data_IF_489151337543
#
_entry.id   IF_489151337543
#
_cell.length_a   1.000
_cell.length_b   1.000
_cell.length_c   1.000
_cell.angle_alpha   90.00
_cell.angle_beta   90.00
_cell.angle_gamma   90.00
#
_symmetry.space_group_name_H-M   'P 1'
#
loop_
_entity.id
_entity.type
_entity.pdbx_description
1 polymer ?
#
# COMPACT_ATOMS: atom_id res chain seq x y z
N UNK A 1 -7.85 -22.55 -2.11
CA UNK A 1 -7.06 -21.83 -2.49
C UNK A 1 -5.63 -21.50 -2.64
N UNK A 2 -5.23 -20.98 -3.69
CA UNK A 2 -3.79 -21.00 -4.32
C UNK A 2 -2.36 -21.03 -3.04
N UNK A 3 -1.41 -22.04 -3.33
CA UNK A 3 -0.03 -21.70 -2.34
C UNK A 3 0.38 -20.68 -2.28
N UNK A 4 0.21 -19.59 -1.75
CA UNK A 4 0.40 -18.23 -2.02
C UNK A 4 1.83 -18.06 -0.99
N UNK A 5 3.46 -17.81 -1.37
CA UNK A 5 3.85 -17.37 -0.70
C UNK A 5 4.24 -16.34 -0.43
N UNK A 6 4.13 -15.93 1.12
CA UNK A 6 3.79 -14.75 1.72
C UNK A 6 4.73 -13.68 1.79
N UNK A 7 5.76 -14.28 1.57
CA UNK A 7 7.00 -13.41 1.67
C UNK A 7 6.76 -12.79 0.29
N UNK A 8 7.12 -13.64 -1.03
CA UNK A 8 7.02 -13.23 -2.45
C UNK A 8 5.89 -12.42 -3.11
N UNK A 9 4.59 -12.60 -2.16
CA UNK A 9 3.52 -11.54 -2.40
C UNK A 9 3.75 -10.46 -1.32
N UNK A 10 4.52 -10.19 -0.57
CA UNK A 10 4.61 -8.68 0.39
C UNK A 10 6.07 -7.81 -0.14
N UNK A 11 6.69 -8.91 -1.02
CA UNK A 11 8.23 -8.12 -2.02
C UNK A 11 7.15 -7.59 -2.90
N UNK A 12 6.15 -8.44 -3.74
CA UNK A 12 5.60 -7.63 -5.13
C UNK A 12 5.09 -6.60 -4.42
N UNK A 13 4.41 -6.67 -3.47
CA UNK A 13 3.51 -5.56 -3.16
C UNK A 13 4.26 -3.74 -2.86
N UNK A 14 5.38 -4.57 -2.20
CA UNK A 14 6.38 -3.02 -1.83
C UNK A 14 6.88 -2.70 -2.93
N UNK A 15 7.24 -4.03 -3.97
CA UNK A 15 8.05 -3.04 -5.40
C UNK A 15 7.15 -2.51 -6.29
N UNK A 16 5.68 -2.64 -6.29
CA UNK A 16 5.15 -1.73 -6.88
C UNK A 16 5.14 -0.32 -6.94
N UNK A 17 5.30 0.45 -5.35
CA UNK A 17 5.71 1.91 -5.00
C UNK A 17 6.88 2.34 -5.21
N UNK A 18 7.76 1.44 -5.51
CA UNK A 18 9.28 1.86 -5.97
C UNK A 18 9.55 1.53 -7.55
N UNK A 19 8.06 0.99 -8.25
CA UNK A 19 8.84 0.90 -9.85
C UNK A 19 8.41 2.28 -10.65
N UNK A 20 9.57 2.26 -11.49
CA UNK A 20 9.63 3.58 -12.20
C UNK A 20 8.97 3.28 -13.61
N UNK A 21 9.03 2.04 -14.17
CA UNK A 21 8.45 2.29 -15.28
C UNK A 21 7.26 1.71 -15.46
N UNK A 22 5.92 2.85 -16.12
CA UNK A 22 4.50 3.04 -16.06
C UNK A 22 3.57 1.57 -16.47
N UNK A 23 4.35 1.08 -17.37
CA UNK A 23 3.72 0.12 -17.88
C UNK A 23 4.28 -1.03 -17.02
N UNK A 24 4.91 -1.55 -16.35
CA UNK A 24 5.50 -2.57 -15.66
C UNK A 24 4.80 -2.60 -14.21
N UNK A 25 4.10 -1.12 -13.74
CA UNK A 25 3.46 -0.82 -12.77
C UNK A 25 2.31 -0.67 -12.68
N UNK A 26 1.66 -0.67 -14.03
CA UNK A 26 0.18 -0.94 -14.39
C UNK A 26 0.19 -2.76 -14.36
N UNK A 27 0.66 -3.09 -15.17
CA UNK A 27 0.70 -4.88 -15.43
C UNK A 27 1.07 -5.46 -13.82
N UNK A 28 2.03 -4.87 -12.73
CA UNK A 28 2.16 -5.71 -11.60
C UNK A 28 0.72 -5.03 -10.25
N UNK A 29 0.01 -3.74 -10.96
CA UNK A 29 -1.36 -3.68 -10.14
C UNK A 29 -2.28 -4.69 -10.72
N UNK A 30 -2.30 -5.52 -12.30
CA UNK A 30 -3.42 -5.94 -12.25
C UNK A 30 -3.32 -7.18 -12.17
N UNK A 31 -1.86 -7.70 -11.59
CA UNK A 31 -1.28 -9.34 -11.02
C UNK A 31 -1.88 -9.45 -9.93
N UNK A 32 -1.37 -8.07 -9.12
CA UNK A 32 -1.34 -8.10 -7.76
C UNK A 32 -3.22 -7.99 -7.01
N UNK A 33 -3.86 -7.14 -7.83
CA UNK A 33 -5.00 -6.64 -7.22
C UNK A 33 -6.12 -7.13 -8.04
N UNK A 34 -7.21 -7.90 -7.35
CA UNK A 34 -8.77 -7.99 -8.24
C UNK A 34 -8.99 -6.80 -8.69
N UNK A 35 -10.11 -6.85 -10.23
CA UNK A 35 -9.85 -5.65 -11.07
C UNK A 35 -10.79 -4.58 -10.45
N UNK A 36 -11.83 -4.80 -9.24
CA UNK A 36 -13.04 -4.26 -8.27
C UNK A 36 -11.78 -3.92 -6.87
N UNK A 37 -11.19 -4.24 -6.58
CA UNK A 37 -10.03 -4.02 -5.01
C UNK A 37 -10.30 -2.55 -4.71
N UNK A 38 -9.88 -2.56 -3.51
CA UNK A 38 -10.30 -1.41 -2.89
C UNK A 38 -8.99 -1.22 -2.05
N UNK A 39 -8.28 0.10 -1.83
CA UNK A 39 -7.25 0.20 -1.08
C UNK A 39 -7.74 1.64 -0.07
N UNK A 40 -7.90 1.19 1.10
CA UNK A 40 -8.32 2.06 2.26
C UNK A 40 -7.21 2.50 2.86
N UNK A 41 -6.64 3.71 2.93
CA UNK A 41 -5.86 4.14 4.05
C UNK A 41 -6.40 5.08 5.28
N UNK A 42 -6.06 4.43 6.39
CA UNK A 42 -6.30 5.50 7.67
C UNK A 42 -5.83 6.96 7.53
N UNK A 43 -6.69 7.59 7.52
CA UNK A 43 -6.34 9.24 7.14
C UNK A 43 -5.64 10.05 8.17
N UNK A 44 -4.23 10.60 7.81
CA UNK A 44 -3.34 11.23 9.12
C UNK A 44 -4.09 12.02 9.91
N UNK A 45 -3.88 11.79 11.31
CA UNK A 45 -3.82 12.88 12.32
C UNK A 45 -4.45 14.40 12.24
N UNK A 46 -3.65 14.88 11.29
CA UNK A 46 -3.90 16.19 10.87
C UNK A 46 -5.26 16.33 9.70
N UNK A 47 -5.35 14.75 8.85
CA UNK A 47 -6.43 15.18 8.14
C UNK A 47 -7.32 15.09 9.09
N UNK A 48 -7.64 13.74 9.78
CA UNK A 48 -9.13 14.12 10.79
C UNK A 48 -9.08 15.16 11.37
N UNK A 49 -8.43 15.52 12.20
CA UNK A 49 -8.55 16.73 12.97
C UNK A 49 -8.69 18.11 11.94
N UNK A 50 -8.77 18.50 10.86
CA UNK A 50 -8.84 19.39 9.74
C UNK A 50 -10.73 19.30 9.03
N UNK A 51 -10.74 18.10 9.36
CA UNK A 51 -12.02 17.22 8.68
C UNK A 51 -13.22 17.80 9.98
N UNK A 52 -12.62 17.29 11.00
CA UNK A 52 -13.54 17.58 12.34
C UNK A 52 -13.95 18.69 12.37
N UNK A 53 -12.83 19.45 12.12
CA UNK A 53 -13.04 21.51 12.30
C UNK A 53 -14.12 22.14 11.25
N UNK A 54 -14.29 21.38 10.41
CA UNK A 54 -15.13 21.40 8.89
C UNK A 54 -16.43 21.08 9.53
N UNK A 55 -16.62 20.06 10.33
CA UNK A 55 -17.90 19.43 10.88
C UNK A 55 -18.54 18.27 9.86
N UNK A 56 -16.96 17.34 9.65
CA UNK A 56 -16.96 16.31 9.01
C UNK A 56 -17.39 15.02 10.50
N UNK A 57 -18.31 14.09 10.22
CA UNK A 57 -17.77 13.08 11.30
C UNK A 57 -17.08 11.75 10.93
N UNK A 58 -16.46 12.03 9.53
CA UNK A 58 -15.67 10.50 8.76
C UNK A 58 -14.83 11.07 7.99
N UNK A 59 -14.07 10.79 7.76
CA UNK A 59 -12.67 10.76 7.02
C UNK A 59 -12.50 9.32 5.87
N UNK A 60 -13.08 9.07 5.29
CA UNK A 60 -12.66 7.84 4.24
C UNK A 60 -11.52 8.12 3.29
N UNK A 61 -10.26 7.72 2.85
CA UNK A 61 -9.40 7.45 1.56
C UNK A 61 -9.21 6.46 1.26
N UNK A 62 -10.32 6.36 0.34
CA UNK A 62 -10.17 4.88 -0.64
C UNK A 62 -9.97 5.15 -2.44
N UNK A 63 -9.53 3.88 -2.48
CA UNK A 63 -9.27 3.86 -4.01
C UNK A 63 -9.66 2.84 -4.35
N UNK A 64 -10.23 2.85 -5.51
CA UNK A 64 -11.53 1.60 -5.95
C UNK A 64 -11.18 1.36 -7.46
N UNK A 65 -10.56 -0.07 -7.47
CA UNK A 65 -10.58 -0.92 -8.83
C UNK A 65 -9.64 -0.26 -9.58
N UNK A 66 -8.86 -0.89 -10.79
CA UNK A 66 -6.95 -0.40 -11.25
C UNK A 66 -6.85 0.66 -11.35
N UNK A 67 -7.87 1.50 -11.51
CA UNK A 67 -7.66 2.80 -12.28
C UNK A 67 -7.17 3.69 -11.55
N UNK A 68 -7.92 3.49 -9.86
CA UNK A 68 -7.73 4.17 -8.66
C UNK A 68 -6.73 4.34 -8.58
N UNK A 69 -6.13 2.86 -8.39
CA UNK A 69 -4.84 2.16 -7.64
C UNK A 69 -3.67 2.68 -8.64
N UNK A 70 -3.64 2.81 -10.11
CA UNK A 70 -2.40 3.32 -10.58
C UNK A 70 -2.66 4.90 -10.36
N UNK A 71 -3.70 5.21 -10.33
CA UNK A 71 -3.37 7.04 -9.50
C UNK A 71 -2.29 6.69 -8.63
N UNK A 72 -3.08 6.10 -7.20
CA UNK A 72 -2.75 6.67 -6.01
C UNK A 72 -1.18 5.79 -5.92
N UNK A 73 -0.62 4.82 -6.46
CA UNK A 73 0.31 3.95 -6.31
C UNK A 73 1.40 5.32 -7.76
N UNK A 74 0.77 5.44 -8.16
CA UNK A 74 1.78 6.81 -9.43
C UNK A 74 2.30 7.71 -8.41
N UNK A 75 1.44 8.24 -7.99
CA UNK A 75 1.49 9.81 -6.51
C UNK A 75 2.47 9.52 -6.01
N UNK A 76 1.69 8.29 -4.92
CA UNK A 76 3.15 7.83 -4.15
C UNK A 76 4.37 8.12 -4.81
N UNK A 77 4.44 7.49 -5.79
CA UNK A 77 5.75 6.68 -6.74
C UNK A 77 6.50 8.37 -6.79
N UNK A 78 6.13 9.28 -7.68
CA UNK A 78 6.17 10.81 -7.74
C UNK A 78 6.60 12.01 -6.44
N UNK A 79 5.62 11.17 -5.46
CA UNK A 79 6.20 12.51 -4.75
C UNK A 79 7.52 11.90 -3.24
N UNK A 80 7.69 10.58 -3.53
CA UNK A 80 8.29 9.88 -2.51
C UNK A 80 9.84 9.37 -3.05
N UNK A 81 9.73 8.45 -4.13
CA UNK A 81 10.76 7.93 -4.80
C UNK A 81 11.53 8.26 -6.02
N UNK A 82 10.55 8.85 -7.07
CA UNK A 82 11.10 9.61 -8.06
C UNK A 82 12.24 10.60 -7.87
N UNK A 83 11.93 11.39 -6.70
CA UNK A 83 13.36 12.38 -6.69
C UNK A 83 14.09 11.93 -6.16
N UNK A 84 14.64 10.61 -5.79
CA UNK A 84 15.22 9.72 -5.37
C UNK A 84 15.92 10.25 -3.57
N UNK A 85 15.09 10.28 -3.01
CA UNK A 85 14.94 10.64 -1.75
C UNK A 85 14.62 9.42 -1.01
N UNK A 86 13.48 8.75 -1.16
CA UNK A 86 13.31 7.62 -0.15
C UNK A 86 12.83 6.38 -1.10
N UNK A 87 13.01 5.40 -0.62
CA UNK A 87 12.70 3.87 -1.58
C UNK A 87 11.69 3.34 0.09
N UNK A 88 10.52 2.60 -0.79
CA UNK A 88 9.94 1.75 0.60
C UNK A 88 10.18 0.21 0.90
N UNK A 89 10.29 -0.24 1.86
CA UNK A 89 10.29 -1.71 1.83
C UNK A 89 10.08 -2.58 3.17
N UNK A 90 9.84 -3.70 3.20
CA UNK A 90 8.96 -4.42 4.01
C UNK A 90 10.45 -4.34 5.29
N UNK A 91 9.26 -4.84 6.12
CA UNK A 91 9.87 -4.82 7.21
C UNK A 91 10.44 -6.70 8.22
N UNK A 92 10.39 -7.78 6.96
CA UNK A 92 10.17 -8.81 6.31
C UNK A 92 9.36 -9.47 7.72
N UNK A 93 8.49 -9.10 8.15
CA UNK A 93 7.21 -9.56 9.30
C UNK A 93 6.07 -9.89 9.03
N UNK A 94 5.97 -10.47 7.49
CA UNK A 94 4.88 -10.93 6.93
C UNK A 94 4.24 -12.22 8.19
N UNK A 95 2.50 -11.67 8.31
CA UNK A 95 1.83 -13.04 8.80
C UNK A 95 0.70 -13.48 8.22
N UNK A 96 0.29 -14.86 8.46
CA UNK A 96 -1.03 -14.94 7.52
C UNK A 96 -1.77 -16.10 8.23
N UNK A 97 -2.99 -15.57 8.06
CA UNK A 97 -4.55 -16.20 9.18
C UNK A 97 -5.43 -16.11 7.72
N UNK A 98 -5.59 -17.45 7.14
CA UNK A 98 -6.42 -17.64 5.96
C UNK A 98 -6.06 -16.80 4.92
N UNK A 99 -7.45 -16.15 4.43
CA UNK A 99 -6.79 -15.17 3.03
C UNK A 99 -6.86 -13.85 3.62
N UNK A 100 -6.17 -13.69 4.61
CA UNK A 100 -5.30 -12.38 5.44
C UNK A 100 -4.47 -12.37 5.71
N UNK A 101 -3.85 -11.55 4.95
CA UNK A 101 -2.27 -10.91 5.37
C UNK A 101 -2.14 -10.11 5.62
N UNK A 102 -1.22 -10.06 6.64
CA UNK A 102 -0.61 -8.80 7.61
C UNK A 102 0.90 -8.82 7.82
N UNK A 103 1.54 -7.36 6.99
CA UNK A 103 2.69 -7.12 7.39
C UNK A 103 3.09 -5.55 7.41
N UNK A 104 4.47 -5.49 8.11
CA UNK A 104 4.74 -3.82 7.80
C UNK A 104 5.74 -3.47 7.07
N UNK A 105 5.35 -1.86 6.12
CA UNK A 105 6.36 -1.16 5.80
C UNK A 105 6.94 -0.28 6.26
N UNK A 106 8.36 0.18 5.61
CA UNK A 106 8.88 1.57 5.94
C UNK A 106 9.35 2.24 5.23
N UNK A 107 9.47 3.66 5.05
CA UNK A 107 9.94 4.65 3.86
C UNK A 107 11.32 4.62 4.75
N UNK A 108 11.65 4.49 3.93
CA UNK A 108 13.30 5.00 4.39
C UNK A 108 14.37 5.65 3.53
N UNK A 109 15.21 7.38 4.14
CA UNK A 109 15.97 7.24 2.92
C UNK A 109 16.89 6.58 2.13
N UNK A 110 17.18 6.80 0.79
CA UNK A 110 17.99 5.89 0.47
C UNK A 110 19.28 6.06 0.58
N UNK A 111 20.33 7.07 1.00
CA UNK A 111 21.26 6.71 1.42
C UNK A 111 21.73 6.87 2.90
N UNK A 112 20.53 5.99 3.90
CA UNK A 112 20.41 5.53 4.99
C UNK A 112 20.15 6.38 6.20
N UNK A 113 19.87 6.40 6.90
CA UNK A 113 19.39 7.29 8.18
C UNK A 113 17.52 7.16 9.12
N UNK A 114 17.24 7.91 9.59
CA UNK A 114 16.11 7.59 10.15
C UNK A 114 14.71 7.46 9.36
N UNK A 115 13.62 6.47 9.36
CA UNK A 115 12.91 5.84 8.78
C UNK A 115 11.92 7.12 9.54
N UNK A 116 11.48 7.70 7.87
CA UNK A 116 10.29 8.57 7.61
C UNK A 116 9.24 8.81 8.18
N UNK A 117 8.55 6.99 7.71
CA UNK A 117 7.48 6.87 8.20
C UNK A 117 7.58 5.52 8.52
N UNK A 118 6.56 4.44 8.76
CA UNK A 118 5.66 3.35 9.41
C UNK A 118 4.41 2.80 8.88
N UNK A 119 4.26 1.77 8.80
CA UNK A 119 2.96 1.68 8.24
C UNK A 119 2.62 -0.09 8.51
N UNK A 120 1.08 -0.26 8.78
CA UNK A 120 0.69 -1.68 8.72
C UNK A 120 -0.33 -1.96 7.73
N UNK A 121 0.39 -3.35 7.11
CA UNK A 121 -0.73 -3.88 6.03
C UNK A 121 -1.49 -4.35 6.32
N UNK A 122 -3.29 -4.58 6.04
CA UNK A 122 -3.72 -5.90 6.26
C UNK A 122 -4.25 -6.20 4.71
N UNK A 123 -3.94 -7.43 4.13
CA UNK A 123 -4.30 -7.80 2.70
C UNK A 123 -5.75 -8.78 2.93
N UNK A 124 -6.57 -8.56 2.13
CA UNK A 124 -7.86 -9.73 2.03
C UNK A 124 -7.67 -10.16 0.79
N UNK A 125 -7.12 -11.98 0.60
CA UNK A 125 -7.17 -12.36 -0.91
C UNK A 125 -8.47 -12.79 -1.15
N UNK A 126 -8.43 -12.44 -2.20
CA UNK A 126 -9.46 -14.21 -3.18
C UNK A 126 -9.29 -14.83 -3.44
N UNK A 127 -10.00 -15.77 -3.97
CA UNK A 127 -9.98 -17.32 -4.45
C UNK A 127 -8.72 -17.44 -5.34
N UNK A 128 -8.81 -16.50 -6.13
CA UNK A 128 -7.52 -16.61 -7.26
C UNK A 128 -6.25 -15.78 -6.35
N UNK A 129 -6.06 -15.66 -5.26
CA UNK A 129 -5.01 -15.19 -4.72
C UNK A 129 -4.55 -13.82 -4.82
N UNK A 130 -5.78 -13.28 -5.82
CA UNK A 130 -5.48 -11.45 -5.64
C UNK A 130 -6.33 -10.81 -4.79
N UNK A 131 -5.46 -9.39 -4.14
CA UNK A 131 -5.89 -8.60 -3.45
C UNK A 131 -7.44 -8.17 -3.78
N UNK A 132 -8.35 -8.63 -3.01
CA UNK A 132 -9.51 -8.07 -3.02
C UNK A 132 -9.56 -6.36 -1.81
N UNK A 133 -9.30 -6.38 -1.11
CA UNK A 133 -8.92 -5.33 -0.01
C UNK A 133 -7.89 -4.79 0.32
N UNK A 134 -7.25 -3.97 1.07
CA UNK A 134 -5.98 -3.81 1.10
C UNK A 134 -6.18 -2.41 2.22
N UNK A 135 -5.38 -2.42 4.02
CA UNK A 135 -5.95 -1.91 4.12
C UNK A 135 -4.61 -1.32 5.16
N UNK A 136 -4.46 0.03 4.57
CA UNK A 136 -3.26 0.80 4.98
C UNK A 136 -3.54 1.42 6.28
N UNK A 137 -2.56 0.91 7.49
CA UNK A 137 -2.92 1.93 8.62
C UNK A 137 -1.27 2.86 9.00
N UNK A 138 -1.33 3.87 9.50
CA UNK A 138 0.14 4.55 9.31
C UNK A 138 0.31 4.57 10.69
N UNK A 139 1.41 3.72 11.38
CA UNK A 139 2.38 4.21 12.47
C UNK A 139 2.76 4.90 12.90
N UNK A 140 2.79 5.52 13.38
CA UNK A 140 3.64 7.16 14.28
C UNK A 140 2.94 7.29 15.61
#
# INVERSE_FOLDING_TARGET
MADIDIHDLTDRYVAVWNEPDAERRSTAIRELWSADAVHVLQPPQELLQTAEGLGFARLLLEARGHHALEFRVTRAYEEFVAPGTFVFRSRGNPDRLHDVVKFNWEMAPRDGGEVAGVGLEILMLGPDGRIVSDYQFIEG
#
